data_IF_622574467064
#
_entry.id   IF_622574467064
#
_cell.length_a   1.000
_cell.length_b   1.000
_cell.length_c   1.000
_cell.angle_alpha   90.00
_cell.angle_beta   90.00
_cell.angle_gamma   90.00
#
_symmetry.space_group_name_H-M   'P 1'
#
loop_
_entity.id
_entity.type
_entity.pdbx_description
1 polymer ?
#
# COMPACT_ATOMS: atom_id res chain seq x y z
N UNK A 1 4.66 -5.21 -0.46
CA UNK A 1 3.97 -6.07 0.13
C UNK A 1 3.94 -7.23 -0.29
N UNK A 2 3.62 -8.03 1.26
CA UNK A 2 3.84 -9.45 1.31
C UNK A 2 2.77 -10.38 1.68
N UNK A 3 2.55 -11.39 1.96
CA UNK A 3 1.13 -12.23 2.50
C UNK A 3 2.00 -12.94 3.03
N UNK A 4 2.16 -13.29 4.44
CA UNK A 4 2.71 -14.59 5.17
C UNK A 4 1.34 -14.79 6.23
N UNK A 5 1.96 -16.01 6.40
CA UNK A 5 0.87 -17.30 7.48
C UNK A 5 2.20 -17.13 8.25
N UNK A 6 2.12 -16.82 9.77
CA UNK A 6 3.25 -16.77 10.84
C UNK A 6 2.78 -17.86 11.87
N UNK A 7 3.43 -18.14 12.77
CA UNK A 7 3.07 -19.04 13.52
C UNK A 7 3.17 -18.79 15.24
N UNK A 8 2.64 -18.50 15.37
CA UNK A 8 2.70 -17.51 16.85
C UNK A 8 3.56 -18.11 18.26
N UNK A 9 4.36 -17.67 19.24
CA UNK A 9 4.57 -18.89 20.15
C UNK A 9 3.22 -19.28 21.53
N UNK A 10 3.63 -20.06 21.57
CA UNK A 10 3.04 -20.60 22.91
C UNK A 10 2.44 -19.43 23.70
N UNK A 11 1.05 -19.17 23.59
CA UNK A 11 0.06 -18.38 24.76
C UNK A 11 0.35 -17.08 24.27
N UNK A 12 1.25 -16.84 22.89
CA UNK A 12 1.10 -15.39 22.49
C UNK A 12 -0.28 -14.84 21.79
N UNK A 13 -0.78 -14.16 22.78
CA UNK A 13 -1.93 -13.10 22.57
C UNK A 13 -1.80 -11.85 21.10
N UNK A 14 -2.54 -11.92 20.33
CA UNK A 14 -2.32 -10.98 19.04
C UNK A 14 -3.62 -10.47 19.01
N UNK A 15 -3.21 -9.14 18.25
CA UNK A 15 -4.38 -8.24 18.01
C UNK A 15 -4.50 -7.94 16.62
N UNK A 16 -5.74 -8.53 16.32
CA UNK A 16 -5.86 -7.53 14.68
C UNK A 16 -5.19 -5.97 14.35
N UNK A 17 -4.33 -5.99 13.52
CA UNK A 17 -3.50 -4.80 13.15
C UNK A 17 -1.93 -4.20 13.84
N UNK A 18 -2.11 -5.88 14.93
CA UNK A 18 -0.85 -5.52 15.73
C UNK A 18 0.89 -5.57 14.56
N UNK A 19 1.78 -4.96 14.96
CA UNK A 19 2.92 -4.72 14.20
C UNK A 19 3.72 -6.12 15.41
N UNK A 20 3.96 -6.70 14.51
CA UNK A 20 4.84 -7.87 15.05
C UNK A 20 6.65 -8.14 14.08
N UNK A 21 7.50 -8.27 14.74
CA UNK A 21 8.39 -8.29 14.41
C UNK A 21 9.23 -9.62 13.82
N UNK A 22 9.20 -9.95 12.91
CA UNK A 22 9.42 -11.37 11.56
C UNK A 22 10.87 -11.80 11.52
N UNK A 23 11.61 -10.27 11.38
CA UNK A 23 13.85 -10.44 10.84
C UNK A 23 14.53 -11.53 11.85
N UNK A 24 15.63 -11.91 11.39
CA UNK A 24 16.60 -12.67 11.46
C UNK A 24 16.62 -12.88 13.24
N UNK A 25 17.27 -11.50 13.59
CA UNK A 25 16.99 -11.87 15.10
C UNK A 25 15.99 -12.74 16.19
N UNK A 26 16.15 -13.58 16.87
CA UNK A 26 15.21 -14.45 17.57
C UNK A 26 14.91 -13.70 18.24
N UNK A 27 15.47 -13.09 19.20
CA UNK A 27 15.36 -12.49 20.73
C UNK A 27 14.06 -11.01 20.53
N UNK A 28 14.49 -10.66 19.24
CA UNK A 28 13.47 -9.39 19.18
C UNK A 28 12.05 -9.69 18.32
N UNK A 29 11.57 -11.32 18.35
CA UNK A 29 10.43 -11.90 18.21
C UNK A 29 9.93 -12.29 19.72
N UNK A 30 9.44 -11.47 19.77
CA UNK A 30 8.61 -11.72 20.70
C UNK A 30 7.12 -12.58 20.76
N UNK A 31 6.55 -12.64 20.04
CA UNK A 31 5.66 -13.35 19.79
C UNK A 31 5.44 -13.84 19.10
N UNK A 32 6.02 -14.05 17.67
CA UNK A 32 6.12 -14.59 16.61
C UNK A 32 7.25 -15.64 16.84
N UNK A 33 7.20 -17.66 16.53
CA UNK A 33 8.26 -18.45 16.71
C UNK A 33 8.72 -18.59 15.61
N UNK A 34 8.15 -19.06 14.04
CA UNK A 34 8.61 -18.60 13.09
C UNK A 34 7.67 -18.31 11.90
N UNK A 35 8.06 -18.34 10.56
CA UNK A 35 7.05 -17.98 9.14
C UNK A 35 7.02 -19.35 8.78
N UNK A 36 5.56 -19.30 8.60
CA UNK A 36 5.40 -20.80 8.14
C UNK A 36 5.36 -21.01 6.65
N UNK A 37 4.79 -19.95 6.06
CA UNK A 37 4.59 -19.98 4.21
C UNK A 37 4.43 -18.48 4.00
N UNK A 38 4.77 -18.19 2.64
CA UNK A 38 4.33 -17.06 2.01
C UNK A 38 2.73 -17.90 1.19
N UNK A 39 1.74 -16.58 1.70
CA UNK A 39 0.59 -16.57 0.99
C UNK A 39 0.67 -15.53 -0.13
N UNK A 40 -1.25 -16.49 -0.98
CA UNK A 40 -1.49 -16.10 -1.83
C UNK A 40 -2.87 -14.80 -1.19
N UNK A 41 -3.15 -14.21 -1.91
CA UNK A 41 -4.52 -13.20 -1.54
C UNK A 41 -5.31 -14.38 -1.53
N UNK A 42 -5.76 -15.34 -1.81
CA UNK A 42 -6.86 -16.52 -2.07
C UNK A 42 -6.31 -17.37 -0.60
N UNK A 43 -5.31 -17.34 -0.01
CA UNK A 43 -5.49 -17.95 0.76
C UNK A 43 -5.93 -17.32 2.46
N UNK A 44 -6.18 -16.31 1.90
CA UNK A 44 -6.72 -15.18 3.25
C UNK A 44 -8.39 -15.58 3.77
N UNK A 45 -8.23 -15.59 5.22
CA UNK A 45 -9.40 -15.83 5.64
C UNK A 45 -10.45 -15.08 5.51
N UNK A 46 -11.46 -15.11 5.50
CA UNK A 46 -12.85 -13.79 5.21
C UNK A 46 -12.23 -12.72 5.97
N UNK A 47 -12.20 -13.41 7.22
CA UNK A 47 -11.95 -11.75 8.62
C UNK A 47 -10.67 -11.02 7.57
N UNK A 48 -9.55 -11.65 7.20
CA UNK A 48 -8.45 -11.13 6.82
C UNK A 48 -8.43 -10.29 5.63
N UNK A 49 -9.12 -10.48 4.63
CA UNK A 49 -10.04 -9.99 3.54
C UNK A 49 -10.53 -8.46 3.69
N UNK A 50 -11.16 -9.09 4.94
CA UNK A 50 -12.00 -7.52 4.81
C UNK A 50 -11.86 -6.52 5.63
N UNK A 51 -9.96 -7.37 6.89
CA UNK A 51 -9.73 -6.15 7.52
C UNK A 51 -8.27 -5.62 6.67
N UNK A 52 -8.08 -6.56 5.91
CA UNK A 52 -6.38 -6.07 4.50
C UNK A 52 -6.72 -4.65 4.29
N UNK A 53 -7.96 -4.04 3.79
CA UNK A 53 -7.84 -2.22 3.06
C UNK A 53 -7.31 -1.71 4.36
N UNK A 54 -8.25 -1.48 5.85
CA UNK A 54 -7.69 -0.58 6.83
C UNK A 54 -6.59 -0.82 6.70
N UNK A 55 -6.25 -2.22 7.34
CA UNK A 55 -4.49 -2.35 8.13
C UNK A 55 -3.21 -1.77 6.91
N UNK A 56 -3.76 -1.69 5.74
CA UNK A 56 -2.84 -1.19 4.52
C UNK A 56 -2.92 0.79 4.73
N UNK A 57 -4.21 0.79 5.41
CA UNK A 57 -4.33 2.19 5.13
C UNK A 57 -3.11 3.09 6.30
N UNK A 58 -3.59 1.99 7.38
CA UNK A 58 -2.67 2.44 9.09
C UNK A 58 -0.77 2.58 8.45
N UNK A 59 -0.25 1.54 7.62
CA UNK A 59 0.75 1.43 7.18
C UNK A 59 1.22 2.32 5.99
N UNK A 60 0.09 2.44 5.52
CA UNK A 60 0.09 3.87 4.25
C UNK A 60 0.35 5.03 5.26
N UNK A 61 -0.30 5.20 6.50
CA UNK A 61 -0.47 6.45 7.24
C UNK A 61 0.95 6.60 8.32
N UNK A 62 1.25 5.13 8.51
CA UNK A 62 3.14 5.56 9.00
C UNK A 62 4.03 5.44 8.26
N UNK A 63 3.48 5.52 7.04
CA UNK A 63 5.28 5.62 6.26
C UNK A 63 4.38 6.96 5.04
N UNK A 64 3.57 8.30 5.32
CA UNK A 64 3.25 8.86 4.72
C UNK A 64 4.50 9.13 3.36
N UNK A 65 5.42 9.95 3.70
CA UNK A 65 6.56 10.17 3.14
C UNK A 65 6.72 9.23 2.03
N UNK A 66 7.38 7.91 2.06
CA UNK A 66 7.57 7.07 1.19
C UNK A 66 5.95 7.17 -0.25
N UNK A 67 4.64 7.78 0.28
CA UNK A 67 4.27 6.76 -0.45
C UNK A 67 3.38 8.71 -0.96
N UNK A 68 3.95 9.79 -0.49
CA UNK A 68 3.78 11.46 -1.05
C UNK A 68 4.60 11.30 -2.12
N UNK A 69 5.65 10.63 -1.94
CA UNK A 69 7.09 10.46 -2.80
C UNK A 69 6.67 9.70 -3.99
N UNK A 70 5.81 8.98 -4.46
CA UNK A 70 5.10 8.58 -5.19
C UNK A 70 4.57 9.14 -6.23
N UNK A 71 3.62 10.03 -5.70
CA UNK A 71 2.93 10.98 -6.27
C UNK A 71 4.09 12.28 -6.87
N UNK A 72 4.83 12.94 -6.34
CA UNK A 72 5.89 13.56 -6.61
C UNK A 72 6.94 13.03 -7.77
N UNK A 73 7.25 11.64 -7.92
CA UNK A 73 8.37 11.13 -8.45
C UNK A 73 7.83 9.78 -10.12
N UNK A 74 6.23 9.82 -9.44
CA UNK A 74 5.46 8.86 -10.25
C UNK A 74 5.41 9.79 -12.21
N UNK A 75 6.17 8.31 -13.12
CA UNK A 75 5.96 8.53 -14.57
C UNK A 75 5.25 8.03 -15.90
N UNK A 76 5.20 8.96 -16.51
CA UNK A 76 4.32 8.18 -18.01
C UNK A 76 4.77 6.62 -17.84
N UNK A 77 3.81 5.25 -17.98
CA UNK A 77 4.16 3.81 -18.27
C UNK A 77 4.43 4.03 -20.14
N UNK A 78 3.64 4.69 -21.37
CA UNK A 78 3.57 5.23 -22.30
C UNK A 78 3.17 6.36 -23.09
N UNK A 79 3.43 6.75 -24.05
CA UNK A 79 2.84 7.58 -24.64
C UNK A 79 1.43 8.13 -24.13
N UNK A 80 0.56 6.98 -23.70
CA UNK A 80 -1.20 6.81 -23.88
C UNK A 80 -1.48 6.35 -22.42
N UNK A 81 -0.48 6.20 -21.25
CA UNK A 81 -0.84 5.54 -20.09
C UNK A 81 -0.14 6.13 -18.84
N UNK A 82 -0.01 6.77 -17.85
CA UNK A 82 0.87 7.47 -16.72
C UNK A 82 0.71 6.02 -15.22
N UNK A 83 1.32 5.88 -14.72
CA UNK A 83 1.65 5.23 -13.49
C UNK A 83 0.22 5.43 -12.39
N UNK A 84 0.16 7.02 -12.20
CA UNK A 84 -1.28 7.47 -11.43
C UNK A 84 -2.28 6.77 -12.17
N UNK A 85 -2.71 6.87 -12.90
CA UNK A 85 -3.73 6.16 -13.70
C UNK A 85 -4.14 4.69 -13.13
N UNK A 86 -3.09 3.56 -12.77
CA UNK A 86 -3.11 2.93 -12.10
C UNK A 86 -4.10 2.89 -10.70
N UNK A 87 -4.00 3.97 -10.21
CA UNK A 87 -4.69 4.07 -8.42
C UNK A 87 -6.09 4.18 -9.03
N UNK A 88 -6.86 2.98 -8.36
CA UNK A 88 -8.02 2.74 -8.43
C UNK A 88 -8.85 4.34 -8.49
N UNK A 89 -9.95 4.70 -9.12
CA UNK A 89 -10.71 5.54 -8.96
C UNK A 89 -9.59 7.36 -9.53
N UNK A 90 -8.71 7.10 -10.25
CA UNK A 90 -7.88 8.19 -10.28
C UNK A 90 -7.92 8.32 -11.53
N UNK A 91 -8.97 9.21 -12.02
CA UNK A 91 -9.21 9.83 -13.67
C UNK A 91 -7.88 10.48 -14.09
N UNK A 92 -7.65 10.41 -15.37
CA UNK A 92 -6.74 11.43 -16.31
C UNK A 92 -6.89 13.10 -16.21
N UNK A 93 -8.14 13.66 -15.03
CA UNK A 93 -8.19 14.61 -15.14
C UNK A 93 -7.36 15.16 -14.17
N UNK A 94 -7.75 14.38 -12.98
CA UNK A 94 -6.91 14.25 -11.46
C UNK A 94 -5.74 13.75 -11.78
N UNK A 95 -4.87 13.01 -12.72
CA UNK A 95 -3.91 12.48 -12.95
C UNK A 95 -2.64 13.85 -13.27
N UNK A 96 -3.27 14.79 -14.76
CA UNK A 96 -2.73 15.94 -15.22
C UNK A 96 -3.05 17.38 -13.76
N UNK A 97 -3.86 17.43 -13.05
CA UNK A 97 -3.92 18.48 -12.21
C UNK A 97 -2.69 17.49 -11.10
N UNK A 98 -2.58 16.73 -10.83
CA UNK A 98 -1.45 16.55 -10.10
C UNK A 98 0.37 16.65 -10.36
N UNK A 99 0.30 16.47 -12.11
CA UNK A 99 1.39 16.22 -12.49
C UNK A 99 1.69 17.82 -12.67
N UNK A 100 0.66 18.56 -13.04
CA UNK A 100 1.02 19.88 -13.21
C UNK A 100 1.56 20.55 -12.01
N UNK A 101 1.26 20.41 -10.55
CA UNK A 101 0.87 20.85 -9.67
C UNK A 101 2.14 20.69 -8.81
N UNK A 102 2.50 18.94 -8.76
CA UNK A 102 3.94 18.75 -8.80
C UNK A 102 5.45 19.79 -9.67
N UNK A 103 4.75 20.08 -10.63
CA UNK A 103 6.00 20.97 -11.26
C UNK A 103 6.13 22.11 -10.73
N UNK A 104 4.96 22.72 -9.90
CA UNK A 104 5.22 24.06 -9.04
C UNK A 104 5.94 24.12 -7.75
N UNK A 105 5.69 23.16 -6.97
CA UNK A 105 6.45 22.52 -6.28
C UNK A 105 6.19 21.03 -5.83
N UNK A 106 7.07 20.18 -5.15
CA UNK A 106 6.83 19.34 -5.11
C UNK A 106 5.67 18.95 -3.34
N UNK A 107 5.28 17.98 -3.58
CA UNK A 107 4.37 17.98 -2.47
C UNK A 107 4.72 17.48 -0.96
N UNK A 108 4.47 18.06 0.03
CA UNK A 108 4.81 17.80 1.35
C UNK A 108 3.90 16.33 2.39
N UNK A 109 2.81 16.78 2.21
CA UNK A 109 1.91 15.66 2.78
C UNK A 109 0.63 15.49 1.91
N UNK A 110 0.02 14.07 2.37
CA UNK A 110 -1.02 13.79 1.60
C UNK A 110 -2.18 15.30 1.60
N UNK A 111 -2.04 16.07 2.73
CA UNK A 111 -2.93 16.92 3.12
C UNK A 111 -3.17 17.93 2.04
N UNK A 112 -1.23 18.81 1.71
CA UNK A 112 -0.59 19.28 0.80
C UNK A 112 -1.22 18.98 -0.24
N UNK A 113 -1.12 17.43 -0.95
CA UNK A 113 -1.39 16.99 -2.08
C UNK A 113 -3.10 17.54 -1.93
N UNK A 114 -4.08 17.21 -0.99
CA UNK A 114 -5.29 17.43 -1.76
C UNK A 114 -6.05 18.77 -1.37
N UNK A 115 -5.18 19.25 -0.52
CA UNK A 115 -5.32 20.51 -0.53
C UNK A 115 -5.18 21.42 -1.88
N UNK A 116 -3.86 21.20 -2.73
CA UNK A 116 -3.85 21.44 -4.08
C UNK A 116 -4.42 20.67 -5.39
N UNK A 117 -4.79 19.76 -4.90
CA UNK A 117 -5.89 19.15 -6.28
C UNK A 117 -7.10 18.49 -5.65
N UNK A 118 -7.97 19.51 -5.59
CA UNK A 118 -9.25 19.52 -5.10
C UNK A 118 -10.22 18.31 -5.65
N UNK A 119 -9.60 17.48 -7.03
CA UNK A 119 -10.34 16.02 -7.40
C UNK A 119 -10.02 15.28 -6.84
N UNK A 120 -9.11 15.42 -6.29
CA UNK A 120 -8.28 13.70 -5.44
C UNK A 120 -8.98 13.63 -4.14
N UNK A 121 -9.71 12.59 -3.83
CA UNK A 121 -9.92 12.53 -2.14
C UNK A 121 -9.29 11.15 -1.93
N UNK A 122 -9.01 11.38 -0.56
CA UNK A 122 -8.61 9.85 0.12
C UNK A 122 -7.37 9.42 -0.84
N UNK A 123 -6.61 10.02 -0.91
CA UNK A 123 -5.74 9.65 -1.91
C UNK A 123 -4.69 7.90 -1.24
N UNK A 124 -4.36 7.35 0.34
CA UNK A 124 -4.27 6.23 1.33
C UNK A 124 -4.97 5.63 0.84
N UNK A 125 -6.66 5.93 0.64
CA UNK A 125 -7.05 4.63 0.04
C UNK A 125 -7.53 4.23 -1.49
N UNK A 126 -7.30 5.04 -2.05
CA UNK A 126 -6.71 4.90 -3.42
C UNK A 126 -5.20 4.07 -3.80
N UNK A 127 -4.49 4.75 -2.91
CA UNK A 127 -3.33 3.42 -2.52
C UNK A 127 -3.20 2.09 -1.86
N UNK A 128 -4.15 1.81 -0.95
CA UNK A 128 -4.45 0.57 -0.34
C UNK A 128 -5.23 -0.09 -1.28
N UNK A 129 -6.13 0.42 -1.91
CA UNK A 129 -6.82 -0.38 -2.95
C UNK A 129 -5.84 -0.80 -4.14
N UNK A 130 -4.95 -0.06 -4.75
CA UNK A 130 -3.77 -0.39 -5.64
C UNK A 130 -2.95 -1.69 -4.89
N UNK A 131 -3.06 -1.21 -3.65
CA UNK A 131 -2.03 -2.83 -2.71
C UNK A 131 -2.91 -4.43 -3.16
N UNK A 132 -3.97 -3.96 -2.71
CA UNK A 132 -5.13 -5.46 -2.82
C UNK A 132 -5.12 -5.82 -4.03
N UNK A 133 -5.59 -4.77 -5.36
CA UNK A 133 -5.40 -5.28 -7.01
C UNK A 133 -4.11 -6.10 -6.90
N UNK A 134 -3.37 -5.22 -6.89
CA UNK A 134 -1.64 -6.23 -7.19
C UNK A 134 -1.32 -7.11 -6.25
N UNK A 135 -2.50 -7.43 -5.13
CA UNK A 135 -1.93 -8.87 -4.10
C UNK A 135 -3.08 -9.46 -4.72
N UNK A 136 -3.81 -9.70 -5.27
CA UNK A 136 -5.01 -10.40 -5.58
C UNK A 136 -4.64 -10.93 -7.00
N UNK A 137 -4.23 -9.70 -8.15
CA UNK A 137 -4.27 -10.24 -9.31
C UNK A 137 -2.75 -10.44 -9.55
N UNK A 138 -2.28 -11.68 -9.54
CA UNK A 138 -1.05 -12.16 -10.32
C UNK A 138 -0.74 -11.76 -11.52
N UNK A 139 -1.38 -11.54 -12.89
CA UNK A 139 -1.78 -11.10 -14.01
C UNK A 139 -1.22 -9.49 -14.17
N UNK A 140 -1.51 -9.10 -13.20
CA UNK A 140 -1.44 -7.22 -13.06
C UNK A 140 0.32 -6.95 -14.11
N UNK A 141 0.43 -6.52 -14.90
CA UNK A 141 1.31 -6.51 -15.66
C UNK A 141 2.50 -5.26 -14.83
N UNK A 142 2.01 -3.81 -14.64
CA UNK A 142 2.35 -3.20 -13.70
C UNK A 142 2.06 -3.04 -12.37
N UNK A 143 3.33 -3.19 -11.49
CA UNK A 143 3.09 -2.95 -10.27
C UNK A 143 3.52 -1.86 -9.69
N UNK A 144 2.99 -1.48 -8.48
CA UNK A 144 3.72 0.19 -8.16
C UNK A 144 4.29 -0.36 -6.68
N UNK A 145 3.82 -1.31 -6.35
CA UNK A 145 3.98 -1.35 -4.25
C UNK A 145 4.20 -2.87 -4.10
N UNK A 146 3.78 -3.69 -4.91
CA UNK A 146 3.59 -4.91 -4.59
C UNK A 146 5.15 -5.57 -4.95
N UNK A 147 6.40 -5.77 -5.23
CA UNK A 147 7.50 -6.56 -5.66
C UNK A 147 6.51 -7.75 -5.79
N UNK A 148 7.36 -8.05 -7.20
CA UNK A 148 7.41 -9.90 -7.71
C UNK A 148 7.79 -10.75 -6.73
#
# INVERSE_FOLDING_TARGET
FKLLELVPKNNAVMAVGEKVYIGKNPELRTKILSVKRRISYRDLTHAAENELPFILESIINDRKSYFVDFFNNAQPINARMHSLELLPGLGNKTMWSIVEERKKKKFESFEDLVERVKTLHNPQKMIAARIVEELSDRSQKHRLFVSQ
#
